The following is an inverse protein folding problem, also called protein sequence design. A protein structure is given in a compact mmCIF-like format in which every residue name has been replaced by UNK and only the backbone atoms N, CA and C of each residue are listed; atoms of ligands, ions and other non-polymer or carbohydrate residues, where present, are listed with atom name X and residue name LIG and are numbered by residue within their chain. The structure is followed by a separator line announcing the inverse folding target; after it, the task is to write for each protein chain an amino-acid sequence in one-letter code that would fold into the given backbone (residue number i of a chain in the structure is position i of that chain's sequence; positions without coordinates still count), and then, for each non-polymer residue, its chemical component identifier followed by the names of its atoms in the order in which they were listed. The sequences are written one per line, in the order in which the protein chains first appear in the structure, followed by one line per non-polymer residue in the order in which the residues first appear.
data_IF_133150615581
#
_entry.id   IF_133150615581
#
_cell.length_a   1.000
_cell.length_b   1.000
_cell.length_c   1.000
_cell.angle_alpha   90.00
_cell.angle_beta   90.00
_cell.angle_gamma   90.00
#
_symmetry.space_group_name_H-M   'P 1'
#
loop_
_entity.id
_entity.type
_entity.pdbx_description
1 polymer ?
#
# COMPACT_ATOMS: atom_id res chain seq x y z
N UNK A 1 10.26 -12.85 9.45
CA UNK A 1 8.77 -12.08 9.64
C UNK A 1 9.15 -10.74 9.08
N UNK A 2 8.20 -10.71 8.33
CA UNK A 2 8.16 -9.26 7.66
C UNK A 2 7.91 -8.09 8.95
N UNK A 3 8.89 -6.27 8.12
CA UNK A 3 9.06 -5.33 8.98
C UNK A 3 8.21 -5.49 9.80
N UNK A 4 6.77 -5.24 9.46
CA UNK A 4 5.27 -4.71 9.78
C UNK A 4 5.41 -5.96 10.62
N UNK A 5 5.01 -6.58 10.98
CA UNK A 5 4.34 -8.15 12.12
C UNK A 5 5.51 -7.91 12.95
N UNK A 6 6.35 -7.55 13.35
CA UNK A 6 7.40 -7.43 14.18
C UNK A 6 6.90 -6.03 14.90
N UNK A 7 6.80 -4.88 13.84
CA UNK A 7 6.73 -3.63 15.09
C UNK A 7 5.33 -4.29 15.33
N UNK A 8 4.30 -4.67 15.00
CA UNK A 8 2.82 -4.57 15.61
C UNK A 8 3.20 -5.57 16.86
N UNK A 9 4.27 -6.56 17.06
CA UNK A 9 4.42 -6.86 18.08
C UNK A 9 4.99 -6.44 19.21
N UNK A 10 6.25 -5.71 18.62
CA UNK A 10 6.51 -4.66 19.66
C UNK A 10 5.57 -3.79 20.47
N UNK A 11 4.46 -3.04 19.58
CA UNK A 11 3.82 -2.09 20.25
C UNK A 11 2.84 -2.30 20.98
N UNK A 12 2.38 -4.22 20.98
CA UNK A 12 1.77 -4.49 21.88
C UNK A 12 2.24 -5.45 23.42
N UNK A 13 3.49 -4.84 23.51
CA UNK A 13 4.17 -4.76 24.43
C UNK A 13 4.52 -3.81 25.44
N UNK A 14 4.11 -2.39 24.85
CA UNK A 14 3.89 -0.61 25.32
C UNK A 14 2.46 -0.70 25.43
N UNK A 15 2.26 -0.62 27.29
CA UNK A 15 1.05 -0.57 28.02
C UNK A 15 1.08 0.68 28.27
N UNK A 16 1.84 1.76 28.57
CA UNK A 16 1.69 3.04 29.24
C UNK A 16 1.46 4.10 28.31
N UNK A 17 1.78 3.99 27.11
CA UNK A 17 1.34 5.26 26.38
C UNK A 17 1.03 4.44 24.73
N UNK A 18 0.26 5.36 24.01
CA UNK A 18 0.16 5.07 22.24
C UNK A 18 1.02 4.75 21.96
N UNK A 19 1.30 3.80 20.61
CA UNK A 19 2.33 3.55 20.13
C UNK A 19 1.67 3.56 18.35
N UNK A 20 2.78 4.93 17.46
CA UNK A 20 2.70 5.00 16.06
C UNK A 20 3.44 4.27 15.61
N UNK A 21 3.26 3.69 14.28
CA UNK A 21 4.83 2.98 13.36
C UNK A 21 4.28 3.65 11.95
N UNK A 22 5.65 4.20 12.41
CA UNK A 22 5.59 5.05 10.77
C UNK A 22 6.38 4.05 9.83
N UNK A 23 4.88 3.55 8.75
CA UNK A 23 4.98 2.30 7.30
C UNK A 23 5.68 3.89 5.94
N UNK A 24 7.24 3.36 5.56
CA UNK A 24 7.64 3.64 5.15
C UNK A 24 6.96 2.61 3.77
N UNK A 25 6.57 3.44 2.39
CA UNK A 25 5.34 2.81 1.70
C UNK A 25 6.01 3.97 0.62
N UNK A 26 5.32 3.47 -0.96
CA UNK A 26 5.51 4.08 -2.22
C UNK A 26 4.23 4.18 -2.46
N UNK A 27 3.69 5.66 -2.93
CA UNK A 27 1.60 5.45 -3.66
C UNK A 27 1.97 4.84 -4.25
N UNK A 28 0.63 4.23 -5.31
CA UNK A 28 0.79 3.14 -6.01
C UNK A 28 1.50 2.03 -6.22
N UNK A 29 2.40 1.31 -5.19
CA UNK A 29 3.00 0.55 -5.18
C UNK A 29 1.91 -1.00 -5.65
N UNK A 30 2.21 -1.86 -6.48
CA UNK A 30 1.81 -2.63 -6.83
C UNK A 30 1.13 -2.61 -8.44
N UNK A 31 1.00 -1.08 -8.95
CA UNK A 31 0.52 -0.71 -9.91
C UNK A 31 1.50 -0.21 -10.85
N UNK A 32 2.20 -0.50 -11.95
CA UNK A 32 3.39 0.09 -12.90
C UNK A 32 3.07 1.32 -13.07
N UNK A 33 1.99 1.73 -13.54
CA UNK A 33 1.83 3.28 -14.05
C UNK A 33 0.93 4.28 -13.06
N UNK A 34 1.33 3.59 -11.74
CA UNK A 34 0.89 4.30 -10.77
C UNK A 34 1.66 4.41 -9.50
N UNK A 35 3.16 3.58 -9.95
CA UNK A 35 3.84 4.02 -8.94
C UNK A 35 4.74 5.12 -8.87
N UNK A 36 4.78 5.89 -7.20
CA UNK A 36 5.07 6.95 -7.29
C UNK A 36 5.06 8.67 -7.91
N UNK A 37 3.73 8.20 -8.58
CA UNK A 37 2.66 9.04 -9.65
C UNK A 37 1.68 9.76 -8.48
N UNK A 38 1.96 11.14 -8.76
CA UNK A 38 1.06 11.93 -8.11
C UNK A 38 -0.35 12.08 -8.66
N UNK A 39 -0.36 12.45 -9.72
CA UNK A 39 -1.17 12.74 -10.65
C UNK A 39 -2.54 11.59 -9.79
N UNK A 40 -2.46 10.11 -9.92
CA UNK A 40 -2.96 9.32 -9.07
C UNK A 40 -3.64 9.45 -7.82
N UNK A 41 -3.55 11.23 -7.19
CA UNK A 41 -3.96 10.89 -6.02
C UNK A 41 -5.50 11.00 -6.14
N UNK A 42 -6.08 11.76 -7.01
CA UNK A 42 -7.39 12.70 -7.60
C UNK A 42 -8.02 11.34 -8.89
N UNK A 43 -7.06 11.18 -10.04
CA UNK A 43 -7.71 10.80 -11.15
C UNK A 43 -8.35 9.38 -10.98
N UNK A 44 -9.13 9.63 -11.82
CA UNK A 44 -9.82 8.25 -11.99
C UNK A 44 -9.96 7.65 -13.08
N UNK A 45 -9.08 6.23 -12.96
CA UNK A 45 -8.75 5.32 -13.97
C UNK A 45 -9.88 5.06 -15.05
N UNK A 46 -9.44 4.73 -16.76
CA UNK A 46 -10.06 4.54 -17.75
C UNK A 46 -10.27 2.43 -17.24
N UNK A 47 -11.30 2.16 -18.24
CA UNK A 47 -11.90 0.76 -18.34
C UNK A 47 -10.60 0.35 -18.54
N UNK A 48 -9.65 0.35 -19.44
CA UNK A 48 -8.14 -0.34 -19.64
C UNK A 48 -7.37 -0.14 -18.57
N UNK A 49 -7.14 0.81 -17.71
CA UNK A 49 -6.02 1.11 -16.91
C UNK A 49 -6.74 0.12 -15.61
N UNK A 50 -7.78 -0.06 -15.71
CA UNK A 50 -8.74 -0.98 -14.77
C UNK A 50 -8.27 -2.06 -14.83
N UNK A 51 -8.43 -3.16 -16.27
CA UNK A 51 -8.31 -4.15 -16.75
C UNK A 51 -6.88 -4.06 -16.35
N UNK A 52 -5.77 -3.67 -17.06
CA UNK A 52 -4.66 -3.06 -16.36
C UNK A 52 -3.84 -3.75 -14.90
N UNK A 53 -4.23 -2.86 -14.21
CA UNK A 53 -4.21 -3.22 -12.86
C UNK A 53 -4.69 -4.29 -12.07
N UNK A 54 -5.55 -4.93 -12.72
CA UNK A 54 -5.81 -5.77 -12.12
C UNK A 54 -5.03 -7.03 -12.41
N UNK A 55 -4.66 -6.96 -14.04
CA UNK A 55 -4.00 -8.19 -14.36
C UNK A 55 -2.79 -8.31 -13.66
N UNK A 56 -2.11 -6.68 -13.33
CA UNK A 56 -1.02 -6.85 -12.19
C UNK A 56 -0.71 -7.43 -10.57
N UNK A 57 -2.53 -7.18 -10.33
CA UNK A 57 -2.33 -7.53 -9.09
C UNK A 57 -2.62 -8.86 -8.63
N UNK A 58 -2.78 -9.68 -9.79
CA UNK A 58 -3.30 -10.82 -10.24
C UNK A 58 -4.16 -11.14 -9.80
N UNK A 59 -5.63 -10.08 -10.29
CA UNK A 59 -6.70 -10.21 -9.91
C UNK A 59 -7.39 -10.71 -10.72
N UNK A 60 -8.27 -12.01 -10.78
CA UNK A 60 -9.29 -12.38 -12.23
C UNK A 60 -10.08 -11.21 -12.75
N UNK A 61 -10.34 -10.72 -13.94
CA UNK A 61 -10.78 -9.70 -14.84
C UNK A 61 -11.60 -10.43 -15.99
#
# INVERSE_FOLDING_TARGET
MAPTKKAIAEAHQVGDKPTAIIAKTIKGNGVSFMIGENSWHKRVYTDEEYHQAMKELGGNV
#
